data_IF_272108860579
#
_entry.id   IF_272108860579
#
_cell.length_a   1.000
_cell.length_b   1.000
_cell.length_c   1.000
_cell.angle_alpha   90.00
_cell.angle_beta   90.00
_cell.angle_gamma   90.00
#
_symmetry.space_group_name_H-M   'P 1'
#
loop_
_entity.id
_entity.type
_entity.pdbx_description
1 polymer ?
#
# COMPACT_ATOMS: atom_id res chain seq x y z
N UNK A 1 10.45 17.30 9.74
CA UNK A 1 9.48 18.45 9.16
C UNK A 1 10.28 17.46 7.71
N UNK A 2 9.27 16.75 6.59
CA UNK A 2 9.37 16.34 5.78
C UNK A 2 9.10 17.93 4.71
N UNK A 3 9.38 18.36 3.40
CA UNK A 3 9.10 18.88 2.70
C UNK A 3 9.99 18.72 1.45
N UNK A 4 8.64 18.67 0.05
CA UNK A 4 9.36 18.74 -1.21
C UNK A 4 10.14 19.75 -1.76
N UNK A 5 11.05 19.73 -2.80
CA UNK A 5 12.35 20.21 -3.04
C UNK A 5 11.33 20.76 -4.36
N UNK A 6 11.55 21.90 -4.42
CA UNK A 6 11.21 22.57 -5.86
C UNK A 6 11.83 22.70 -6.78
N UNK A 7 12.29 21.47 -7.61
CA UNK A 7 12.87 22.32 -8.96
C UNK A 7 12.83 23.39 -9.37
N UNK A 8 13.18 24.12 -9.23
CA UNK A 8 13.44 25.15 -10.30
C UNK A 8 15.05 25.60 -10.42
N UNK A 9 15.61 25.93 -11.64
CA UNK A 9 16.94 26.12 -12.28
C UNK A 9 18.14 27.00 -11.02
N UNK A 10 17.89 26.81 -10.30
CA UNK A 10 18.75 27.23 -9.32
C UNK A 10 18.97 26.84 -7.82
N UNK A 11 19.40 25.30 -8.14
CA UNK A 11 19.27 24.33 -7.02
C UNK A 11 17.74 24.07 -6.36
N UNK A 12 18.21 23.09 -5.21
CA UNK A 12 16.48 22.47 -4.43
C UNK A 12 16.30 23.37 -3.43
N UNK A 13 15.18 24.03 -3.93
CA UNK A 13 14.09 24.71 -2.91
C UNK A 13 13.40 23.86 -1.85
N UNK A 14 13.16 24.27 -0.84
CA UNK A 14 12.10 23.53 0.00
C UNK A 14 10.82 24.14 -0.46
N UNK A 15 9.61 23.47 -0.86
CA UNK A 15 8.09 24.43 -0.97
C UNK A 15 7.63 24.12 0.45
N UNK A 16 7.34 25.22 0.33
CA UNK A 16 6.07 25.79 1.75
C UNK A 16 4.97 25.01 1.64
N UNK A 17 4.66 24.55 0.25
CA UNK A 17 3.18 24.20 -0.77
C UNK A 17 3.00 22.80 0.41
N UNK A 18 3.65 21.83 0.24
CA UNK A 18 3.70 20.89 1.03
C UNK A 18 4.50 20.15 2.13
N UNK A 19 3.92 20.12 3.73
CA UNK A 19 4.41 19.95 4.75
C UNK A 19 3.75 18.96 5.43
N UNK A 20 4.61 17.85 5.79
CA UNK A 20 4.37 16.51 6.58
C UNK A 20 5.23 16.90 7.34
N UNK A 21 4.28 16.61 9.20
CA UNK A 21 4.40 16.65 10.07
C UNK A 21 4.29 14.92 10.77
N UNK A 22 4.76 14.53 11.88
CA UNK A 22 5.04 13.34 12.24
C UNK A 22 5.51 12.85 13.88
N UNK A 23 4.59 12.16 14.47
CA UNK A 23 5.45 11.16 15.74
C UNK A 23 5.54 10.05 15.32
N UNK A 24 6.28 8.98 15.48
CA UNK A 24 6.42 7.76 15.62
C UNK A 24 6.46 6.88 16.99
N UNK A 25 5.97 5.84 17.98
CA UNK A 25 6.45 5.56 18.60
C UNK A 25 6.30 3.86 18.38
N UNK A 26 7.01 3.26 18.85
CA UNK A 26 7.74 2.21 18.86
C UNK A 26 7.35 1.68 20.41
N UNK A 27 7.12 0.81 20.95
CA UNK A 27 6.48 -0.10 22.33
C UNK A 27 7.32 -1.61 22.22
N UNK A 28 8.50 -1.80 22.21
CA UNK A 28 8.67 -3.22 22.11
C UNK A 28 8.35 -3.54 23.65
N UNK A 29 8.14 -5.02 23.57
CA UNK A 29 7.81 -5.46 24.44
C UNK A 29 7.01 -5.34 25.72
N UNK A 30 5.97 -4.24 25.25
CA UNK A 30 4.96 -3.34 26.26
C UNK A 30 3.70 -4.56 26.22
N UNK A 31 3.39 -5.45 25.42
CA UNK A 31 2.37 -6.23 25.91
C UNK A 31 2.98 -7.78 26.14
N UNK A 32 4.31 -7.73 26.29
CA UNK A 32 5.06 -9.23 26.42
C UNK A 32 4.97 -8.94 28.67
N UNK A 33 5.42 -8.08 28.51
CA UNK A 33 5.26 -7.53 30.42
C UNK A 33 3.45 -7.27 30.88
N UNK A 34 2.97 -6.63 30.09
CA UNK A 34 1.70 -7.04 30.78
C UNK A 34 0.91 -8.26 30.33
N UNK A 35 0.86 -8.73 29.11
CA UNK A 35 0.32 -9.75 28.67
C UNK A 35 0.42 -11.15 28.78
N UNK A 36 1.64 -11.19 28.47
CA UNK A 36 2.48 -12.32 28.26
C UNK A 36 2.51 -12.93 27.06
N UNK A 37 2.44 -11.50 25.91
CA UNK A 37 2.24 -12.11 24.72
C UNK A 37 3.34 -11.40 23.66
N UNK A 38 4.49 -11.87 22.88
CA UNK A 38 5.13 -11.39 22.48
C UNK A 38 4.84 -10.71 20.98
N UNK A 39 4.46 -9.26 21.33
CA UNK A 39 3.50 -8.70 20.30
C UNK A 39 4.96 -7.10 20.31
N UNK A 40 4.95 -6.63 19.26
CA UNK A 40 5.96 -4.95 19.03
C UNK A 40 4.06 -4.47 18.76
N UNK A 41 4.40 -3.06 19.64
CA UNK A 41 3.07 -2.19 18.90
C UNK A 41 4.18 -0.91 18.83
N UNK A 42 3.54 -0.38 17.50
CA UNK A 42 3.97 0.68 16.96
C UNK A 42 2.50 1.41 17.08
N UNK A 43 2.94 3.11 16.99
CA UNK A 43 2.04 3.77 17.11
C UNK A 43 2.11 4.99 16.41
N UNK A 44 1.55 5.83 15.52
CA UNK A 44 1.94 6.68 14.66
C UNK A 44 0.90 8.15 14.38
N UNK A 45 1.16 9.33 13.91
CA UNK A 45 0.19 10.32 14.13
C UNK A 45 1.10 10.83 12.95
N UNK A 46 0.59 10.95 11.50
CA UNK A 46 1.04 12.08 10.67
C UNK A 46 0.30 13.39 10.41
N UNK A 47 0.26 14.25 10.21
CA UNK A 47 -0.28 15.63 9.84
C UNK A 47 -0.13 16.18 8.60
N UNK A 48 -0.78 15.69 7.20
CA UNK A 48 -0.20 16.54 6.20
C UNK A 48 -1.25 17.75 5.74
N UNK A 49 -0.36 18.93 5.06
CA UNK A 49 -0.89 19.87 4.56
C UNK A 49 -0.50 20.53 2.70
N UNK A 50 -1.37 20.56 2.22
CA UNK A 50 -1.15 20.65 1.18
C UNK A 50 -1.49 21.90 0.82
N UNK A 51 -1.13 23.06 -0.53
CA UNK A 51 -1.33 24.18 -1.20
C UNK A 51 -1.31 24.16 -2.78
N UNK A 52 -2.18 24.65 -2.87
CA UNK A 52 -1.52 25.51 -4.44
C UNK A 52 -0.21 25.51 -4.58
N UNK A 53 0.38 25.39 -5.73
CA UNK A 53 1.08 26.82 -6.32
C UNK A 53 0.89 26.90 -7.48
N UNK A 54 1.47 28.21 -8.51
CA UNK A 54 1.06 28.55 -10.10
C UNK A 54 1.94 27.32 -10.87
N UNK A 55 2.76 26.24 -10.34
CA UNK A 55 2.79 25.28 -11.48
C UNK A 55 2.34 23.97 -10.97
N UNK A 56 1.93 23.95 -9.38
CA UNK A 56 1.51 22.60 -9.26
C UNK A 56 0.38 22.68 -8.59
N UNK A 57 -0.88 22.34 -9.05
CA UNK A 57 -1.58 22.18 -9.07
C UNK A 57 -2.65 20.76 -7.76
N UNK A 58 -3.41 20.87 -6.81
CA UNK A 58 -3.43 20.32 -5.80
C UNK A 58 -5.18 19.84 -5.46
N UNK A 59 -4.90 18.47 -4.36
CA UNK A 59 -6.59 18.89 -3.85
C UNK A 59 -6.65 19.68 -3.10
N UNK A 60 -5.46 20.24 -2.28
CA UNK A 60 -5.36 20.91 -0.60
C UNK A 60 -5.80 20.58 0.01
N UNK A 61 -5.20 19.02 0.32
CA UNK A 61 -5.40 18.15 1.61
C UNK A 61 -4.74 18.83 2.69
N UNK A 62 -5.73 18.85 3.57
CA UNK A 62 -5.09 18.65 5.30
C UNK A 62 -5.89 17.96 6.02
N UNK A 63 -4.90 17.01 6.23
CA UNK A 63 -5.08 15.12 6.63
C UNK A 63 -4.40 15.06 7.95
N UNK A 64 -5.19 14.17 8.66
CA UNK A 64 -4.48 13.85 9.68
C UNK A 64 -4.94 12.27 10.10
N UNK A 65 -3.40 11.50 10.03
CA UNK A 65 -3.52 10.03 9.91
C UNK A 65 -2.92 9.27 11.40
N UNK A 66 -3.54 8.68 11.74
CA UNK A 66 -3.79 7.93 13.19
C UNK A 66 -3.20 6.38 12.74
N UNK A 67 -2.24 6.11 13.00
CA UNK A 67 -2.14 4.48 12.99
C UNK A 67 -1.34 3.87 14.04
N UNK A 68 -1.78 2.53 14.16
CA UNK A 68 -1.41 1.33 15.05
C UNK A 68 -1.17 0.31 14.11
N UNK A 69 0.24 -0.53 14.63
CA UNK A 69 0.54 -1.79 13.94
C UNK A 69 1.47 -3.11 15.18
N UNK A 70 0.73 -3.72 15.13
CA UNK A 70 1.26 -5.13 15.99
C UNK A 70 1.60 -5.95 15.29
N UNK A 71 2.42 -6.16 15.65
CA UNK A 71 3.35 -7.65 15.19
C UNK A 71 3.81 -8.32 16.09
N UNK A 72 3.86 -10.00 15.97
CA UNK A 72 5.01 -10.86 16.48
C UNK A 72 6.58 -11.45 15.40
N UNK A 73 7.10 -11.68 16.51
CA UNK A 73 8.26 -12.57 15.71
C UNK A 73 7.89 -13.41 15.49
N UNK A 74 8.42 -13.95 13.85
CA UNK A 74 8.51 -14.86 13.43
C UNK A 74 9.21 -16.42 13.89
N UNK A 75 8.61 -17.19 14.41
CA UNK A 75 9.62 -18.58 14.69
C UNK A 75 9.20 -19.61 13.96
N UNK A 76 10.22 -20.67 14.06
CA UNK A 76 10.18 -21.84 12.99
C UNK A 76 8.61 -23.10 13.92
N UNK A 77 8.25 -23.38 13.35
CA UNK A 77 6.55 -23.95 13.57
C UNK A 77 5.71 -23.13 14.61
N UNK A 78 5.78 -21.74 14.51
CA UNK A 78 4.77 -20.92 15.08
C UNK A 78 4.30 -20.07 14.38
N UNK A 79 2.86 -19.75 14.03
CA UNK A 79 2.17 -18.91 13.95
C UNK A 79 2.43 -17.21 14.33
N UNK A 80 2.53 -16.17 13.07
CA UNK A 80 2.79 -14.85 13.48
C UNK A 80 2.04 -14.03 12.94
N UNK A 81 1.90 -12.92 13.35
CA UNK A 81 0.54 -11.21 13.11
C UNK A 81 1.23 -10.36 12.76
N UNK A 82 1.09 -9.70 11.98
CA UNK A 82 1.28 -8.46 10.89
C UNK A 82 0.20 -7.95 11.22
N UNK A 83 -0.35 -6.97 12.14
CA UNK A 83 -1.59 -6.35 11.71
C UNK A 83 -1.60 -4.91 11.64
N UNK A 84 -2.04 -4.20 10.78
CA UNK A 84 -2.02 -2.11 10.45
C UNK A 84 -3.48 -2.21 10.52
N UNK A 85 -3.75 -1.31 11.19
CA UNK A 85 -5.00 -0.01 11.22
C UNK A 85 -5.11 1.55 10.74
N UNK A 86 -4.97 1.84 9.89
CA UNK A 86 -4.97 3.43 10.07
C UNK A 86 -6.18 4.16 9.47
N UNK A 87 -6.14 5.16 10.54
CA UNK A 87 -7.51 6.27 10.27
C UNK A 87 -7.19 7.17 9.93
N UNK A 88 -7.70 7.66 8.72
CA UNK A 88 -7.54 9.66 8.42
C UNK A 88 -8.89 10.19 8.55
N UNK A 89 -8.72 11.31 8.94
CA UNK A 89 -9.30 12.22 9.03
C UNK A 89 -9.05 13.85 8.40
N UNK A 90 -9.95 14.87 8.13
CA UNK A 90 -9.67 15.76 7.68
C UNK A 90 -10.62 17.11 6.51
N UNK A 91 -10.11 17.36 5.77
CA UNK A 91 -10.70 18.16 4.80
C UNK A 91 -9.54 18.10 3.35
N UNK A 92 -10.12 18.11 2.23
CA UNK A 92 -9.85 18.35 1.18
C UNK A 92 -10.26 18.56 0.15
N UNK A 93 -10.21 19.41 -0.97
CA UNK A 93 -10.75 19.64 -1.89
C UNK A 93 -11.07 18.51 -3.25
N UNK A 94 -11.88 18.73 -3.74
CA UNK A 94 -13.34 17.56 -4.12
C UNK A 94 -11.96 17.25 -5.41
N UNK A 95 -11.48 17.97 -6.31
CA UNK A 95 -10.55 18.06 -7.02
C UNK A 95 -9.14 18.84 -7.40
N UNK A 96 -8.30 18.52 -8.50
CA UNK A 96 -7.03 19.44 -7.88
C UNK A 96 -7.21 20.49 -9.05
N UNK A 97 -8.74 21.00 -10.18
CA UNK A 97 -8.62 21.68 -10.80
C UNK A 97 -8.71 23.61 -9.49
N UNK A 98 -8.12 24.41 -9.74
CA UNK A 98 -8.20 25.76 -9.53
C UNK A 98 -9.29 26.17 -9.33
N UNK A 99 -9.90 25.47 -9.76
CA UNK A 99 -11.73 26.42 -9.94
C UNK A 99 -12.70 25.70 -8.76
N UNK A 100 -12.24 24.67 -8.67
CA UNK A 100 -12.74 23.98 -7.97
C UNK A 100 -12.71 24.73 -6.57
N UNK A 101 -13.82 25.24 -5.65
CA UNK A 101 -13.66 25.71 -4.56
C UNK A 101 -14.64 24.70 -3.48
N UNK A 102 -14.72 23.39 -3.84
CA UNK A 102 -15.64 22.34 -2.90
C UNK A 102 -15.11 21.69 -2.02
N UNK A 103 -15.06 22.38 -1.29
CA UNK A 103 -13.99 21.44 0.63
C UNK A 103 -15.20 20.19 0.73
N UNK A 104 -14.23 19.06 1.17
CA UNK A 104 -15.14 17.45 1.61
C UNK A 104 -14.52 17.07 2.81
N UNK A 105 -15.15 16.96 3.44
CA UNK A 105 -14.87 16.43 4.71
C UNK A 105 -14.02 15.11 4.69
N UNK A 106 -13.09 14.55 5.00
CA UNK A 106 -12.59 13.39 4.72
C UNK A 106 -12.29 12.43 5.85
N UNK A 107 -12.66 11.17 5.99
CA UNK A 107 -12.76 9.92 6.82
C UNK A 107 -12.26 8.87 5.80
N UNK A 108 -11.35 8.13 6.34
CA UNK A 108 -10.90 7.18 5.15
C UNK A 108 -10.72 5.95 6.37
N UNK A 109 -10.36 4.75 5.86
CA UNK A 109 -9.87 3.97 7.05
C UNK A 109 -8.90 2.80 5.86
N UNK A 110 -8.05 2.37 6.61
CA UNK A 110 -7.35 1.30 5.84
C UNK A 110 -6.55 0.26 7.11
N UNK A 111 -6.92 -0.86 6.75
CA UNK A 111 -6.48 -2.33 7.24
C UNK A 111 -5.54 -3.34 6.82
N UNK A 112 -5.26 -4.15 7.50
CA UNK A 112 -3.73 -4.96 7.14
C UNK A 112 -3.63 -5.88 7.98
N UNK A 113 -3.77 -7.37 7.65
CA UNK A 113 -3.84 -8.07 8.36
C UNK A 113 -3.00 -9.45 7.58
N UNK A 114 -2.02 -9.77 8.39
CA UNK A 114 -1.05 -10.92 7.75
C UNK A 114 -1.06 -11.79 8.78
N UNK A 115 -1.46 -13.32 8.60
CA UNK A 115 -1.07 -14.25 9.42
C UNK A 115 -0.37 -15.66 8.98
N UNK A 116 0.68 -15.99 9.28
CA UNK A 116 2.06 -16.69 8.99
C UNK A 116 2.25 -17.57 9.76
N UNK A 117 2.15 -18.54 9.22
CA UNK A 117 2.84 -19.76 9.42
C UNK A 117 3.98 -20.31 8.98
N UNK A 118 5.56 -20.78 9.99
CA UNK A 118 6.81 -20.98 9.54
C UNK A 118 7.04 -22.13 9.65
N UNK A 119 7.33 -22.86 8.40
CA UNK A 119 7.46 -24.39 8.59
C UNK A 119 8.72 -25.07 9.31
N UNK A 120 8.84 -26.12 9.82
CA UNK A 120 10.58 -26.12 9.79
C UNK A 120 10.70 -27.33 8.62
N UNK A 121 11.17 -26.73 7.66
CA UNK A 121 11.93 -27.27 6.50
C UNK A 121 12.57 -27.09 6.00
N UNK A 122 13.74 -27.99 4.95
CA UNK A 122 15.40 -27.20 4.52
C UNK A 122 14.75 -25.90 3.57
N UNK A 123 14.00 -25.66 3.02
CA UNK A 123 13.53 -24.37 2.84
C UNK A 123 12.69 -23.67 2.77
N UNK A 124 12.74 -23.85 4.41
CA UNK A 124 11.91 -22.58 5.34
C UNK A 124 10.87 -22.08 4.68
N UNK A 125 9.84 -22.94 4.35
CA UNK A 125 8.93 -23.00 3.84
C UNK A 125 8.09 -21.99 4.60
N UNK A 126 7.28 -20.48 4.32
CA UNK A 126 6.37 -19.85 4.90
C UNK A 126 5.06 -19.62 4.37
N UNK A 127 4.13 -19.96 4.81
CA UNK A 127 3.00 -19.94 4.16
C UNK A 127 2.30 -18.37 4.85
N UNK A 128 1.64 -17.69 4.35
CA UNK A 128 0.94 -16.19 4.52
C UNK A 128 -0.12 -15.96 4.34
N UNK A 129 -1.44 -15.88 4.59
CA UNK A 129 -2.71 -15.19 4.46
C UNK A 129 -2.08 -13.96 4.66
N UNK A 130 -2.35 -13.17 3.88
CA UNK A 130 -3.11 -11.60 3.89
C UNK A 130 -4.34 -10.78 3.04
N UNK A 131 -4.88 -9.84 4.27
CA UNK A 131 -5.82 -9.30 3.82
C UNK A 131 -5.72 -7.57 3.62
N UNK A 132 -6.06 -6.92 3.06
CA UNK A 132 -6.08 -5.57 3.07
C UNK A 132 -7.09 -4.88 2.32
N UNK A 133 -7.42 -3.83 3.24
CA UNK A 133 -8.85 -3.41 3.04
C UNK A 133 -8.29 -1.83 2.76
N UNK A 134 -8.94 -0.90 2.20
CA UNK A 134 -8.78 0.40 2.01
C UNK A 134 -10.24 1.17 1.73
N UNK A 135 -10.48 1.70 2.32
CA UNK A 135 -11.86 2.49 1.96
C UNK A 135 -11.94 3.21 0.85
N UNK A 136 -13.22 3.07 0.28
CA UNK A 136 -13.59 3.88 -1.08
C UNK A 136 -14.60 4.97 -0.31
N UNK A 137 -14.84 5.80 -1.84
CA UNK A 137 -16.11 6.85 -1.47
C UNK A 137 -17.54 6.54 -2.08
N UNK A 138 -18.10 6.10 -1.03
CA UNK A 138 -19.65 5.82 -1.16
C UNK A 138 -20.55 6.36 -2.22
N UNK A 139 -20.39 7.72 -1.99
CA UNK A 139 -21.34 8.70 -2.88
C UNK A 139 -20.62 10.16 -3.73
N UNK A 140 -19.44 10.00 -4.56
CA UNK A 140 -18.48 11.09 -5.10
C UNK A 140 -19.36 12.00 -5.61
N UNK A 141 -20.33 12.07 -5.43
CA UNK A 141 -21.73 13.27 -5.69
C UNK A 141 -21.64 14.34 -4.42
N UNK A 142 -21.61 13.83 -3.45
CA UNK A 142 -21.75 14.51 -1.94
C UNK A 142 -21.17 15.43 -1.44
N UNK A 143 -20.77 15.72 -0.16
CA UNK A 143 -18.93 16.83 0.50
C UNK A 143 -18.82 16.18 0.87
N UNK A 144 -18.80 14.46 0.82
CA UNK A 144 -17.54 13.52 2.05
C UNK A 144 -16.69 13.07 0.83
N UNK A 145 -15.74 12.62 1.81
CA UNK A 145 -14.33 11.72 0.92
C UNK A 145 -13.81 10.40 2.01
N UNK A 146 -14.67 9.68 1.35
CA UNK A 146 -14.19 7.95 1.85
C UNK A 146 -13.13 7.41 1.26
N UNK A 147 -12.77 7.81 0.25
CA UNK A 147 -11.38 7.15 -0.45
C UNK A 147 -10.23 7.76 1.06
N UNK A 148 -9.72 6.06 1.32
CA UNK A 148 -8.38 6.17 1.75
C UNK A 148 -7.41 7.05 0.83
N UNK A 149 -6.72 7.66 1.43
CA UNK A 149 -5.28 8.29 1.20
C UNK A 149 -4.29 7.94 1.71
N UNK A 150 -3.07 7.67 0.33
CA UNK A 150 -1.61 6.55 0.59
C UNK A 150 -0.43 8.04 0.95
N UNK A 151 -0.97 9.21 0.94
CA UNK A 151 -0.27 10.46 1.37
C UNK A 151 1.23 10.45 0.54
N UNK A 152 1.75 9.59 0.91
CA UNK A 152 3.07 9.96 0.05
C UNK A 152 3.73 8.43 0.16
N UNK A 153 3.14 7.37 -0.42
CA UNK A 153 3.31 5.70 -0.01
C UNK A 153 3.87 5.43 -1.55
N UNK A 154 5.05 4.63 -1.17
CA UNK A 154 5.30 3.80 -2.52
C UNK A 154 4.61 3.18 -3.15
N UNK A 155 4.11 3.26 -4.20
CA UNK A 155 2.83 2.95 -5.09
C UNK A 155 3.24 1.47 -6.14
N UNK A 156 4.70 1.76 -6.06
CA UNK A 156 5.28 0.64 -7.03
C UNK A 156 5.69 -0.94 -6.36
N UNK A 157 5.02 -1.08 -5.59
CA UNK A 157 5.40 -2.58 -4.74
C UNK A 157 4.47 -3.00 -3.86
N UNK A 158 3.02 -2.30 -3.70
CA UNK A 158 2.00 -3.07 -3.01
C UNK A 158 1.57 -4.28 -3.29
N UNK A 159 1.68 -4.29 -4.34
CA UNK A 159 0.46 -5.74 -4.79
C UNK A 159 1.22 -6.32 -6.05
N UNK A 160 2.47 -5.87 -6.25
CA UNK A 160 3.05 -6.56 -7.23
C UNK A 160 4.51 -5.45 -7.74
N UNK A 161 5.50 -6.09 -8.20
CA UNK A 161 6.73 -4.74 -8.95
C UNK A 161 5.53 -3.77 -10.10
N UNK A 162 6.82 -2.66 -9.69
CA UNK A 162 6.66 -1.79 -10.64
C UNK A 162 4.56 -1.20 -11.01
N UNK A 163 4.73 0.17 -10.86
CA UNK A 163 3.66 0.43 -11.09
C UNK A 163 2.77 0.17 -12.71
N UNK A 164 2.80 -0.98 -12.87
CA UNK A 164 1.82 -1.74 -13.73
C UNK A 164 0.48 -1.57 -13.85
N UNK A 165 0.05 -1.75 -12.18
CA UNK A 165 -1.01 -1.81 -11.45
C UNK A 165 -1.52 -0.17 -10.90
N UNK A 166 -1.61 0.59 -11.58
CA UNK A 166 -2.09 2.10 -11.47
C UNK A 166 -3.70 2.15 -10.73
N UNK A 167 -4.47 0.96 -11.62
CA UNK A 167 -6.13 0.10 -10.65
C UNK A 167 -5.88 -0.19 -9.46
N UNK A 168 -5.09 -0.75 -9.40
CA UNK A 168 -4.31 -1.86 -8.13
C UNK A 168 -3.47 -0.65 -7.05
N UNK A 169 -4.17 -0.19 -6.16
CA UNK A 169 -3.82 0.91 -5.08
C UNK A 169 -4.18 0.45 -3.86
N UNK A 170 -3.58 0.55 -2.99
CA UNK A 170 -4.26 0.86 -1.05
C UNK A 170 -4.97 2.20 -1.45
N UNK A 171 -6.17 2.22 -2.29
CA UNK A 171 -7.14 3.30 -2.06
C UNK A 171 -8.34 2.48 -2.78
N UNK A 172 -9.58 2.11 -2.32
CA UNK A 172 -10.53 2.08 -2.44
C UNK A 172 -10.63 0.58 -3.27
N UNK A 173 -9.96 -0.41 -2.47
CA UNK A 173 -9.87 -1.59 -2.57
C UNK A 173 -9.98 -2.46 -1.15
N UNK A 174 -10.32 -3.99 -1.45
CA UNK A 174 -10.45 -5.40 -0.49
C UNK A 174 -9.66 -6.28 -1.67
N UNK A 175 -8.59 -6.69 -0.50
CA UNK A 175 -8.00 -7.97 -1.37
C UNK A 175 -7.21 -8.91 -0.52
N UNK A 176 -8.06 -10.32 -0.43
CA UNK A 176 -7.73 -11.35 0.52
C UNK A 176 -6.11 -12.14 -0.68
N UNK A 177 -5.17 -12.42 -0.19
CA UNK A 177 -4.27 -13.56 -0.58
C UNK A 177 -3.77 -14.34 0.21
N UNK A 178 -2.69 -15.09 -0.43
CA UNK A 178 -2.30 -16.39 -0.32
C UNK A 178 -0.88 -16.27 -0.55
N UNK A 179 0.27 -15.82 0.22
CA UNK A 179 1.69 -15.90 -0.06
C UNK A 179 2.46 -17.02 0.63
N UNK A 180 3.19 -17.67 -0.44
CA UNK A 180 4.10 -18.54 -0.31
C UNK A 180 5.86 -18.20 -0.42
N UNK A 181 6.37 -18.19 0.47
CA UNK A 181 8.48 -17.67 0.70
C UNK A 181 8.75 -19.24 0.53
N UNK A 182 10.10 -19.28 0.29
CA UNK A 182 10.96 -20.09 0.33
C UNK A 182 12.41 -19.95 0.37
N UNK A 183 13.28 -20.62 1.30
CA UNK A 183 14.57 -20.13 0.62
C UNK A 183 15.48 -21.49 1.11
N UNK A 184 15.45 -22.26 -0.61
CA UNK A 184 16.16 -23.48 -0.35
C UNK A 184 17.48 -23.39 -0.67
N UNK A 185 17.87 -22.36 -0.66
CA UNK A 185 19.91 -22.16 -1.05
C UNK A 185 19.83 -20.83 -0.06
N UNK A 186 20.93 -20.48 0.41
CA UNK A 186 20.91 -19.17 0.92
C UNK A 186 21.55 -18.29 0.60
N UNK A 187 20.99 -18.34 -0.75
CA UNK A 187 21.52 -16.92 -1.55
C UNK A 187 19.80 -16.80 -2.32
N UNK A 188 19.48 -17.99 -2.40
CA UNK A 188 17.77 -17.89 -3.42
C UNK A 188 16.92 -17.48 -2.15
N UNK A 189 15.50 -16.99 -2.74
CA UNK A 189 14.77 -16.66 -2.23
C UNK A 189 13.65 -16.99 -3.25
N UNK A 190 12.05 -17.85 -2.97
CA UNK A 190 11.58 -17.83 -3.89
C UNK A 190 10.51 -17.25 -3.01
N UNK A 191 9.16 -16.77 -4.47
CA UNK A 191 7.63 -16.15 -3.87
C UNK A 191 6.67 -16.59 -5.00
N UNK A 192 5.78 -17.61 -4.33
CA UNK A 192 4.45 -17.06 -5.05
C UNK A 192 3.31 -16.57 -3.99
N UNK A 193 2.42 -15.50 -4.88
CA UNK A 193 1.46 -14.82 -4.06
C UNK A 193 0.56 -14.86 -5.24
N UNK A 194 -0.79 -15.28 -4.62
CA UNK A 194 -2.33 -15.25 -5.33
C UNK A 194 -3.14 -14.25 -4.93
N UNK A 195 -3.56 -13.76 -5.30
CA UNK A 195 -4.87 -12.86 -4.84
C UNK A 195 -5.77 -12.53 -5.76
N UNK A 196 -7.05 -12.15 -4.99
CA UNK A 196 -7.99 -11.43 -5.72
C UNK A 196 -8.54 -10.14 -5.44
N UNK A 197 -9.14 -8.90 -6.24
CA UNK A 197 -9.39 -7.52 -5.90
C UNK A 197 -10.85 -7.30 -6.13
N UNK A 198 -11.12 -6.51 -5.28
CA UNK A 198 -12.49 -5.48 -5.09
C UNK A 198 -12.43 -4.51 -4.96
N UNK A 199 -13.11 -3.92 -5.28
CA UNK A 199 -13.45 -2.53 -4.85
C UNK A 199 -14.34 -1.95 -3.45
N UNK A 200 -13.67 -1.90 -2.97
CA UNK A 200 -14.28 -1.68 -1.54
C UNK A 200 -15.84 -0.47 -1.61
N UNK A 201 -16.00 0.57 -2.95
CA UNK A 201 -16.63 1.05 -3.06
C UNK A 201 -17.34 0.77 -4.74
N UNK A 202 -18.05 0.29 -5.06
CA UNK A 202 -18.76 -0.17 -6.85
C UNK A 202 -18.70 1.39 -7.38
N UNK A 203 -18.90 2.51 -6.85
CA UNK A 203 -19.56 3.77 -7.39
C UNK A 203 -17.97 4.76 -7.23
N UNK A 204 -16.91 4.66 -6.38
CA UNK A 204 -15.65 4.74 -6.55
C UNK A 204 -15.04 4.93 -7.76
N UNK A 205 -13.63 5.30 -8.08
CA UNK A 205 -12.86 4.86 -9.01
C UNK A 205 -11.74 4.14 -8.62
N UNK A 206 -11.24 3.19 -9.39
CA UNK A 206 -9.94 1.91 -9.59
C UNK A 206 -9.01 2.72 -9.13
N UNK A 207 -8.55 2.46 -7.67
CA UNK A 207 -6.77 2.98 -7.81
C UNK A 207 -6.87 4.69 -8.19
N UNK A 208 -5.23 4.70 -9.20
CA UNK A 208 -5.20 5.96 -9.33
C UNK A 208 -5.60 6.59 -10.79
N UNK A 209 -6.78 5.55 -11.12
CA UNK A 209 -7.06 5.46 -12.59
C UNK A 209 -8.15 7.08 -13.15
N UNK A 210 -8.83 7.20 -11.82
CA UNK A 210 -9.59 8.26 -11.58
C UNK A 210 -11.28 7.57 -13.08
N UNK A 211 -10.70 5.97 -13.67
CA UNK A 211 -11.60 5.32 -14.03
C UNK A 211 -12.78 5.04 -13.06
N UNK A 212 -14.14 5.41 -13.46
CA UNK A 212 -15.14 4.68 -12.39
C UNK A 212 -17.01 4.62 -12.66
N UNK A 213 -17.60 4.04 -12.69
CA UNK A 213 -18.74 3.53 -13.01
C UNK A 213 -19.70 4.18 -11.95
N UNK A 214 -19.83 5.72 -12.06
CA UNK A 214 -20.90 5.97 -11.14
C UNK A 214 -22.03 5.45 -10.57
N UNK A 215 -22.65 4.33 -11.74
CA UNK A 215 -23.98 3.98 -11.45
C UNK A 215 -23.89 2.41 -10.27
N UNK A 216 -22.48 2.32 -10.76
CA UNK A 216 -22.05 1.11 -9.90
C UNK A 216 -23.12 -0.42 -10.49
N UNK A 217 -22.93 -0.41 -11.45
CA UNK A 217 -23.51 -1.40 -12.68
C UNK A 217 -22.48 -2.17 -12.94
N UNK A 218 -21.67 -1.89 -13.09
CA UNK A 218 -20.14 -2.88 -13.21
C UNK A 218 -19.69 -3.46 -12.26
N UNK A 219 -20.14 -3.25 -10.97
CA UNK A 219 -19.69 -4.39 -10.09
C UNK A 219 -18.48 -4.26 -9.34
N UNK A 220 -18.20 -4.62 -8.47
CA UNK A 220 -17.14 -4.12 -7.07
C UNK A 220 -16.03 -5.10 -8.05
N UNK A 221 -15.70 -6.77 -8.56
CA UNK A 221 -14.91 -7.37 -8.67
C UNK A 221 -13.78 -7.23 -9.62
N UNK A 222 -12.58 -6.64 -9.22
CA UNK A 222 -11.30 -6.20 -10.02
C UNK A 222 -10.96 -7.16 -11.19
N UNK A 223 -10.74 -8.48 -10.06
CA UNK A 223 -9.89 -9.61 -10.70
C UNK A 223 -8.67 -10.28 -9.61
N UNK A 224 -7.99 -11.37 -10.54
CA UNK A 224 -7.14 -11.60 -10.01
C UNK A 224 -6.01 -11.86 -10.64
N UNK A 225 -4.27 -11.98 -9.77
CA UNK A 225 -3.61 -11.91 -9.86
C UNK A 225 -2.54 -13.90 -9.10
N UNK A 226 -1.80 -13.97 -10.17
CA UNK A 226 -0.43 -14.75 -9.89
C UNK A 226 0.77 -13.95 -9.73
N UNK A 227 1.82 -13.82 -8.91
CA UNK A 227 2.87 -13.24 -8.87
C UNK A 227 4.02 -14.51 -8.37
N UNK A 228 5.04 -15.00 -9.67
CA UNK A 228 6.46 -15.76 -9.37
C UNK A 228 7.66 -15.27 -9.34
N UNK A 229 8.15 -15.11 -8.50
CA UNK A 229 9.41 -14.38 -7.77
C UNK A 229 10.57 -15.05 -7.62
N UNK A 230 11.73 -14.78 -8.42
CA UNK A 230 13.15 -14.96 -7.78
C UNK A 230 13.81 -13.98 -7.54
N UNK A 231 14.51 -14.47 -6.34
CA UNK A 231 15.41 -13.35 -5.58
C UNK A 231 16.63 -14.21 -5.50
N UNK A 232 17.72 -13.53 -5.75
CA UNK A 232 18.87 -14.66 -6.13
C UNK A 232 20.06 -13.38 -5.43
N UNK A 233 20.86 -13.52 -4.51
CA UNK A 233 22.12 -12.88 -3.99
C UNK A 233 23.26 -13.43 -5.17
N UNK A 234 23.78 -12.55 -6.06
CA UNK A 234 24.68 -13.33 -7.13
C UNK A 234 26.05 -13.13 -6.27
N UNK A 235 26.39 -12.21 -5.67
CA UNK A 235 27.34 -11.49 -4.79
C UNK A 235 26.69 -11.38 -3.38
N UNK A 236 26.67 -12.31 -2.60
CA UNK A 236 25.94 -11.86 -1.07
C UNK A 236 26.50 -10.51 -0.37
N UNK A 237 25.54 -9.27 0.18
CA UNK A 237 25.85 -8.00 0.43
C UNK A 237 25.78 -7.06 -1.10
N UNK A 238 26.20 -7.05 -2.13
CA UNK A 238 26.63 -6.53 -3.30
C UNK A 238 25.40 -6.71 -4.27
N UNK A 239 25.47 -7.63 -5.02
CA UNK A 239 24.58 -7.58 -6.15
C UNK A 239 23.46 -8.67 -5.70
N UNK A 240 22.41 -8.37 -6.11
CA UNK A 240 21.49 -8.95 -5.88
C UNK A 240 20.39 -8.74 -7.89
N UNK A 241 19.76 -10.23 -8.04
CA UNK A 241 18.62 -10.05 -9.37
C UNK A 241 17.31 -10.94 -8.79
N UNK A 242 16.80 -9.69 -9.06
CA UNK A 242 15.39 -9.92 -9.07
C UNK A 242 14.41 -9.63 -10.06
N UNK A 243 13.44 -11.40 -9.68
CA UNK A 243 12.40 -11.77 -11.43
C UNK A 243 11.63 -11.92 -11.04
N UNK A 244 10.60 -11.95 -11.92
CA UNK A 244 9.50 -12.25 -11.75
C UNK A 244 8.57 -12.49 -12.90
N UNK A 245 7.76 -13.39 -12.66
CA UNK A 245 6.04 -13.31 -13.57
C UNK A 245 5.06 -13.41 -13.25
N UNK A 246 4.30 -12.45 -13.71
CA UNK A 246 3.15 -11.82 -13.13
C UNK A 246 1.71 -12.38 -14.33
N UNK A 247 0.67 -13.09 -13.77
CA UNK A 247 -0.43 -13.16 -14.43
C UNK A 247 -2.03 -12.33 -14.07
N UNK A 248 -1.97 -11.85 -14.45
CA UNK A 248 -3.00 -10.74 -14.48
C UNK A 248 -4.28 -11.26 -14.94
N UNK A 249 -5.30 -11.49 -14.69
CA UNK A 249 -6.99 -11.37 -15.15
C UNK A 249 -7.61 -10.18 -14.23
N UNK A 250 -8.02 -9.40 -15.20
CA UNK A 250 -8.62 -7.96 -15.01
C UNK A 250 -10.05 -8.30 -15.39
N UNK A 251 -10.35 -8.03 -14.95
CA UNK A 251 -12.51 -7.89 -14.84
C UNK A 251 -13.32 -6.78 -14.85
N UNK A 252 -14.31 -6.21 -14.85
CA UNK A 252 -14.87 -5.07 -14.96
C UNK A 252 -14.72 -4.19 -15.83
N UNK A 253 -13.86 -3.01 -15.64
CA UNK A 253 -13.88 -2.10 -16.13
C UNK A 253 -12.82 -1.82 -17.35
N UNK A 254 -11.97 -3.21 -17.39
CA UNK A 254 -10.79 -4.09 -17.99
C UNK A 254 -11.16 -5.10 -17.98
N UNK A 255 -11.26 -5.93 -19.36
CA UNK A 255 -11.39 -6.71 -18.97
C UNK A 255 -10.36 -7.63 -20.37
N UNK A 256 -9.17 -8.19 -19.60
CA UNK A 256 -8.23 -8.09 -20.07
C UNK A 256 -7.12 -9.06 -19.42
N UNK A 257 -6.86 -9.84 -19.91
CA UNK A 257 -6.05 -10.94 -19.27
C UNK A 257 -4.02 -10.19 -20.21
N UNK A 258 -2.99 -10.37 -18.67
CA UNK A 258 -1.68 -9.95 -19.05
C UNK A 258 -0.95 -10.58 -18.34
N UNK A 259 0.05 -10.49 -18.95
CA UNK A 259 1.41 -11.71 -18.21
C UNK A 259 2.39 -10.37 -18.71
N UNK A 260 3.20 -10.67 -17.13
CA UNK A 260 4.15 -9.42 -17.00
C UNK A 260 5.41 -10.41 -16.53
N UNK A 261 6.63 -10.23 -17.04
CA UNK A 261 8.07 -10.78 -16.93
C UNK A 261 8.76 -9.47 -16.47
N UNK A 262 9.12 -9.56 -15.46
CA UNK A 262 10.57 -8.38 -14.98
C UNK A 262 11.77 -8.96 -14.59
N UNK A 263 12.85 -8.09 -14.99
CA UNK A 263 14.10 -8.57 -14.26
C UNK A 263 14.72 -7.46 -14.10
N UNK A 264 15.23 -7.05 -12.19
CA UNK A 264 15.93 -5.79 -11.66
C UNK A 264 17.33 -6.50 -11.30
N UNK A 265 18.25 -5.58 -11.47
CA UNK A 265 19.62 -5.55 -10.32
C UNK A 265 19.50 -4.53 -9.48
N UNK A 266 20.09 -4.80 -8.18
CA UNK A 266 20.44 -4.13 -7.15
C UNK A 266 21.95 -4.02 -6.72
N UNK A 267 22.35 -2.78 -7.18
CA UNK A 267 24.02 -2.97 -6.64
C UNK A 267 24.19 -2.10 -5.11
N UNK A 268 24.64 -3.07 -4.27
CA UNK A 268 24.56 -2.60 -3.13
C UNK A 268 26.58 -2.04 -2.74
N UNK A 269 26.98 -0.92 -2.83
CA UNK A 269 28.53 0.12 -2.83
C UNK A 269 28.82 -0.21 -1.21
#
# INVERSE_FOLDING_TARGET
RLSLLDNEHRGDKSSEALRIHGVFVNLPNLLTSLLNVDLNLETYYLALKEKDTRKLQTSNRDLHTFGFRARSSAAVNEWDINWESIFQTGERRASSNPLDTVDLDHQAFYQRVELAYSFDTPSRLRAIFEFNYASGDESPLDNDSGRFDTILGVSAFEFGPVSLYAPISRSNIITPGIRLTATPWANVALMADYRHFWLAEDKDSWGRTGQRDTTGNSGDYMGQHLELRVRWSVVPGNIRLDSGLIFLDAKNLIDEQSTFFYIGTKFDF
#
